data_IF_727624567941
#
_entry.id   IF_727624567941
#
_cell.length_a   1.000
_cell.length_b   1.000
_cell.length_c   1.000
_cell.angle_alpha   90.00
_cell.angle_beta   90.00
_cell.angle_gamma   90.00
#
_symmetry.space_group_name_H-M   'P 1'
#
loop_
_entity.id
_entity.type
_entity.pdbx_description
1 polymer ?
#
# COMPACT_ATOMS: atom_id res chain seq x y z
N UNK A 1 23.78 -4.53 -9.37
CA UNK A 1 22.59 -3.80 -9.19
C UNK A 1 21.36 -4.30 -10.16
N UNK A 2 20.52 -5.78 -9.34
CA UNK A 2 19.41 -6.38 -10.57
C UNK A 2 18.80 -5.40 -11.10
N UNK A 3 18.30 -5.29 -12.74
CA UNK A 3 17.43 -4.83 -13.49
C UNK A 3 16.36 -5.48 -13.09
N UNK A 4 15.18 -4.71 -13.10
CA UNK A 4 13.91 -5.29 -12.61
C UNK A 4 13.24 -5.17 -14.47
N UNK A 5 12.62 -6.10 -14.37
CA UNK A 5 12.00 -5.99 -16.44
C UNK A 5 11.52 -4.90 -16.56
N UNK A 6 10.46 -4.61 -15.43
CA UNK A 6 9.93 -3.48 -15.67
C UNK A 6 10.36 -2.09 -14.67
N UNK A 7 11.41 -1.33 -15.15
CA UNK A 7 12.07 -0.47 -14.18
C UNK A 7 10.51 0.41 -14.54
N UNK A 8 10.17 1.09 -13.26
CA UNK A 8 9.14 2.18 -13.25
C UNK A 8 9.91 3.58 -12.87
N UNK A 9 11.38 3.51 -12.24
CA UNK A 9 11.84 4.61 -11.55
C UNK A 9 11.35 5.19 -10.30
N UNK A 10 11.31 6.41 -9.97
CA UNK A 10 10.71 7.07 -8.84
C UNK A 10 9.03 7.52 -9.91
N UNK A 11 8.09 7.00 -8.73
CA UNK A 11 6.54 7.57 -9.32
C UNK A 11 6.02 9.08 -9.10
N UNK A 12 5.64 9.05 -10.28
CA UNK A 12 4.64 10.23 -9.82
C UNK A 12 3.30 9.89 -8.88
N UNK A 13 2.65 9.11 -8.72
CA UNK A 13 1.50 8.44 -7.99
C UNK A 13 1.77 6.98 -7.54
N UNK A 14 0.93 6.39 -6.34
CA UNK A 14 0.73 5.41 -5.99
C UNK A 14 0.06 4.94 -4.77
N UNK A 15 -0.96 4.08 -5.42
CA UNK A 15 -2.34 4.07 -4.86
C UNK A 15 -2.46 2.83 -4.38
N UNK A 16 -3.38 2.31 -3.13
CA UNK A 16 -4.14 1.24 -2.76
C UNK A 16 -5.31 0.91 -3.40
N UNK A 17 -5.93 -0.33 -3.69
CA UNK A 17 -6.97 -0.40 -3.87
C UNK A 17 -7.68 -1.74 -3.74
N UNK A 18 -8.62 -2.21 -3.10
CA UNK A 18 -9.79 -3.19 -2.75
C UNK A 18 -10.47 -3.23 -4.01
N UNK A 19 -10.95 -4.11 -4.68
CA UNK A 19 -11.80 -4.30 -5.94
C UNK A 19 -12.88 -5.62 -5.57
N UNK A 20 -14.33 -5.45 -5.70
CA UNK A 20 -14.98 -6.55 -5.21
C UNK A 20 -16.51 -6.09 -4.30
N UNK A 21 -16.73 -7.35 -3.89
CA UNK A 21 -18.07 -7.42 -2.67
C UNK A 21 -17.10 -8.33 -1.35
N UNK A 22 -17.12 -7.51 0.00
CA UNK A 22 -16.97 -7.86 0.93
C UNK A 22 -16.80 -9.85 1.28
N UNK A 23 -15.54 -10.28 1.49
CA UNK A 23 -15.44 -11.64 1.53
C UNK A 23 -14.24 -11.93 0.00
N UNK A 24 -15.32 -11.32 -0.97
CA UNK A 24 -14.68 -11.49 -2.11
C UNK A 24 -13.52 -10.49 -3.23
N UNK A 25 -12.84 -9.86 -2.36
CA UNK A 25 -12.01 -8.63 -2.73
C UNK A 25 -10.83 -8.78 -3.43
N UNK A 26 -10.43 -8.50 -4.18
CA UNK A 26 -8.87 -8.68 -4.77
C UNK A 26 -8.27 -6.88 -4.74
N UNK A 27 -6.91 -7.29 -4.54
CA UNK A 27 -6.04 -5.85 -3.83
C UNK A 27 -5.35 -6.01 -4.89
N UNK A 28 -5.09 -4.32 -5.02
CA UNK A 28 -3.89 -3.78 -6.19
C UNK A 28 -3.39 -3.07 -5.34
N UNK A 29 -1.63 -3.04 -5.98
CA UNK A 29 -1.43 -1.91 -6.12
C UNK A 29 -1.05 -0.87 -7.27
N UNK A 30 -1.72 0.14 -7.54
CA UNK A 30 -1.71 1.28 -8.58
C UNK A 30 -0.14 1.84 -8.16
N UNK A 31 0.87 1.64 -9.25
CA UNK A 31 2.01 2.80 -9.76
C UNK A 31 1.78 3.38 -10.84
N UNK A 32 1.83 4.63 -10.81
CA UNK A 32 1.96 5.22 -12.17
C UNK A 32 3.16 6.11 -12.48
N UNK A 33 4.51 5.70 -13.28
CA UNK A 33 5.36 6.93 -13.51
C UNK A 33 4.99 7.92 -14.49
N UNK A 34 5.99 8.93 -14.90
CA UNK A 34 5.78 9.83 -16.17
C UNK A 34 5.28 9.40 -17.42
N UNK A 35 5.50 8.20 -17.79
CA UNK A 35 5.16 7.39 -19.33
C UNK A 35 4.54 5.99 -18.75
N UNK A 36 4.11 5.36 -17.74
CA UNK A 36 3.51 4.39 -17.49
C UNK A 36 2.59 3.61 -16.40
N UNK A 37 1.56 3.12 -16.53
CA UNK A 37 0.92 2.67 -15.02
C UNK A 37 0.96 1.46 -14.94
N UNK A 38 1.07 0.46 -13.78
CA UNK A 38 1.22 -0.53 -13.54
C UNK A 38 -0.09 -0.98 -12.47
N UNK A 39 -0.74 -2.19 -12.55
CA UNK A 39 -1.59 -2.47 -11.73
C UNK A 39 -1.14 -4.22 -10.97
N UNK A 40 -0.77 -3.85 -9.83
CA UNK A 40 0.11 -5.32 -9.82
C UNK A 40 -0.83 -5.54 -8.07
N UNK A 41 -1.46 -7.05 -8.77
CA UNK A 41 -2.51 -7.53 -7.62
C UNK A 41 -1.48 -8.55 -6.87
N UNK A 42 -2.32 -8.60 -5.75
CA UNK A 42 -1.43 -9.30 -4.38
C UNK A 42 -2.83 -10.09 -3.30
N UNK A 43 -2.21 -10.63 -2.22
CA UNK A 43 -3.00 -10.87 -1.46
C UNK A 43 -3.14 -10.15 -0.66
N UNK A 44 -4.20 -9.76 0.51
CA UNK A 44 -4.19 -8.59 1.34
C UNK A 44 -3.30 -8.71 2.46
N UNK A 45 -2.73 -10.03 2.88
CA UNK A 45 -1.58 -10.24 3.54
C UNK A 45 -0.60 -9.49 3.06
N UNK A 46 -0.13 -9.59 2.01
CA UNK A 46 1.12 -8.41 1.38
C UNK A 46 0.79 -7.22 1.07
N UNK A 47 -0.56 -6.55 1.24
CA UNK A 47 -0.87 -5.51 1.05
C UNK A 47 -0.57 -5.01 2.52
N UNK A 48 -1.13 -5.94 3.59
CA UNK A 48 -0.88 -4.89 4.90
C UNK A 48 0.08 -5.41 5.13
N UNK A 49 0.96 -6.05 4.64
CA UNK A 49 2.55 -6.10 5.59
C UNK A 49 3.17 -4.84 5.02
N UNK A 50 2.96 -4.52 3.41
CA UNK A 50 3.76 -3.21 2.94
C UNK A 50 3.26 -2.06 4.02
N UNK A 51 1.69 -1.86 4.21
CA UNK A 51 1.34 -0.67 5.06
C UNK A 51 2.24 -0.78 6.28
N UNK A 52 2.67 -1.96 6.87
CA UNK A 52 2.85 -1.68 7.99
C UNK A 52 4.69 -1.85 8.13
N UNK A 53 4.89 -2.04 7.20
CA UNK A 53 7.01 -1.99 7.21
C UNK A 53 6.62 -0.60 7.04
N UNK A 54 5.88 0.31 6.31
CA UNK A 54 6.14 1.79 5.60
C UNK A 54 5.88 2.62 6.92
N UNK A 55 4.65 2.49 7.45
CA UNK A 55 4.86 2.84 9.09
C UNK A 55 5.89 2.54 9.91
N UNK A 56 6.54 1.53 9.91
CA UNK A 56 7.46 1.36 11.28
C UNK A 56 8.95 2.40 10.64
N UNK A 57 9.06 2.33 9.30
CA UNK A 57 10.21 2.72 8.52
C UNK A 57 10.26 4.36 8.61
N UNK A 58 8.95 5.22 8.12
CA UNK A 58 8.40 6.66 8.31
C UNK A 58 8.83 6.71 10.21
N UNK A 59 8.38 6.09 11.19
CA UNK A 59 8.71 6.34 12.52
C UNK A 59 10.07 6.14 12.63
N UNK A 60 10.93 5.44 12.21
CA UNK A 60 12.96 5.17 13.06
C UNK A 60 13.31 6.56 11.78
N UNK A 61 12.92 7.30 10.34
CA UNK A 61 13.42 8.34 9.70
C UNK A 61 12.84 9.74 10.39
N UNK A 62 12.38 10.23 12.04
CA UNK A 62 11.54 10.82 13.24
C UNK A 62 12.35 12.22 11.73
N UNK A 63 11.18 12.73 11.65
CA UNK A 63 11.35 13.87 10.75
C UNK A 63 10.54 15.17 11.83
N UNK A 64 11.88 16.10 12.05
CA UNK A 64 10.96 17.09 13.40
C UNK A 64 10.35 17.41 12.06
N UNK A 65 10.28 18.01 10.39
CA UNK A 65 9.23 18.65 9.51
C UNK A 65 8.54 17.41 8.45
N UNK A 66 7.69 16.41 8.35
CA UNK A 66 7.83 15.63 7.66
C UNK A 66 7.05 16.45 6.16
N UNK A 67 7.86 15.42 5.07
CA UNK A 67 7.01 16.25 3.75
C UNK A 67 5.76 16.15 3.24
N UNK A 68 5.38 16.88 2.89
CA UNK A 68 3.99 17.12 2.17
C UNK A 68 3.96 15.75 1.45
N UNK A 69 2.18 15.32 1.78
CA UNK A 69 1.65 14.26 1.38
C UNK A 69 0.83 15.17 0.09
N UNK A 70 1.77 14.57 -1.20
CA UNK A 70 1.42 14.64 -2.20
C UNK A 70 -0.14 14.21 -3.04
N UNK A 71 -0.87 15.43 -3.49
CA UNK A 71 -2.35 15.39 -3.75
C UNK A 71 -2.50 13.43 -4.59
N UNK A 72 -3.04 12.47 -4.24
CA UNK A 72 -3.03 11.61 -4.73
C UNK A 72 -4.17 11.58 -5.90
N UNK A 73 -3.71 11.58 -7.45
CA UNK A 73 -4.58 11.56 -8.23
C UNK A 73 -5.14 10.85 -8.47
N UNK A 74 -6.91 10.77 -9.06
CA UNK A 74 -7.44 9.59 -9.15
C UNK A 74 -7.08 8.12 -10.14
N UNK A 75 -7.42 7.39 -10.10
CA UNK A 75 -6.74 6.22 -10.20
C UNK A 75 -7.19 5.97 -11.77
N UNK A 76 -6.19 5.57 -12.39
CA UNK A 76 -6.71 5.75 -14.05
C UNK A 76 -7.92 4.13 -14.25
N UNK A 77 -8.75 4.12 -15.45
CA UNK A 77 -9.24 2.94 -15.93
C UNK A 77 -8.56 2.10 -16.26
N UNK A 78 -9.22 0.73 -15.77
CA UNK A 78 -8.51 -0.75 -15.95
C UNK A 78 -8.46 -0.77 -17.32
N UNK A 79 -8.41 -0.27 -18.28
CA UNK A 79 -7.83 -0.14 -20.05
C UNK A 79 -6.52 0.79 -19.58
N UNK A 80 -5.74 1.19 -18.96
CA UNK A 80 -5.19 2.11 -19.20
C UNK A 80 -3.65 1.58 -18.52
N UNK A 81 -3.48 0.13 -17.96
CA UNK A 81 -2.62 0.03 -17.63
C UNK A 81 -1.36 -1.13 -18.82
N UNK A 82 -0.40 -0.09 -18.34
CA UNK A 82 0.58 -0.85 -19.59
C UNK A 82 1.31 -2.28 -18.75
N UNK A 83 1.39 -2.20 -17.78
CA UNK A 83 1.52 -3.63 -17.55
C UNK A 83 0.79 -4.20 -15.47
N UNK A 84 -0.40 -5.54 -15.70
CA UNK A 84 -1.08 -5.91 -15.21
C UNK A 84 -0.82 -7.26 -14.88
N UNK A 85 -0.02 -7.65 -13.55
CA UNK A 85 0.00 -9.21 -13.27
C UNK A 85 -0.29 -9.52 -11.97
N UNK A 86 -0.37 -10.39 -11.35
CA UNK A 86 -0.33 -11.16 -9.65
C UNK A 86 1.23 -11.42 -9.33
N UNK A 87 1.11 -10.81 -8.30
CA UNK A 87 2.55 -11.02 -7.28
C UNK A 87 2.80 -12.05 -6.61
N UNK A 88 3.07 -12.84 -6.75
CA UNK A 88 3.90 -14.18 -5.63
C UNK A 88 4.25 -13.39 -4.35
N UNK A 89 5.51 -12.46 -4.71
CA UNK A 89 5.93 -11.86 -3.74
C UNK A 89 6.53 -10.74 -4.07
N UNK A 90 6.36 -9.58 -2.83
CA UNK A 90 6.78 -8.26 -2.25
C UNK A 90 8.37 -8.00 -1.74
N UNK A 91 9.00 -7.33 -2.22
CA UNK A 91 10.34 -6.77 -1.53
C UNK A 91 10.32 -5.85 -1.33
N UNK A 92 10.64 -5.08 -0.20
CA UNK A 92 10.68 -3.69 0.21
C UNK A 92 12.27 -3.38 0.75
N UNK A 93 12.52 -1.97 0.35
CA UNK A 93 13.66 -1.68 0.40
C UNK A 93 13.55 -0.20 0.59
N UNK A 94 15.03 0.58 1.44
CA UNK A 94 14.94 1.62 1.28
C UNK A 94 16.48 2.14 1.24
N UNK A 95 16.24 3.33 0.55
CA UNK A 95 18.03 3.85 -0.10
C UNK A 95 17.53 4.86 0.79
N UNK A 96 18.80 5.28 1.86
CA UNK A 96 19.10 6.19 2.33
C UNK A 96 19.73 7.27 1.82
N UNK A 97 20.64 6.85 0.72
CA UNK A 97 21.39 7.74 -0.09
C UNK A 97 20.14 8.73 -0.86
N UNK A 98 19.40 8.27 -1.62
CA UNK A 98 18.41 9.08 -2.36
C UNK A 98 16.96 8.98 -1.45
N UNK A 99 17.07 8.69 -0.13
CA UNK A 99 15.34 8.95 0.72
C UNK A 99 14.66 8.43 0.18
N UNK A 100 14.62 7.25 -0.71
CA UNK A 100 13.53 6.73 -1.27
C UNK A 100 13.27 5.67 -0.91
N UNK A 101 11.86 4.88 -0.94
CA UNK A 101 11.38 3.49 -0.75
C UNK A 101 11.19 3.25 -2.03
N UNK A 102 11.87 1.82 -2.00
CA UNK A 102 11.67 0.83 -3.25
C UNK A 102 11.02 -0.09 -2.69
N UNK A 103 9.99 -0.42 -3.86
CA UNK A 103 8.99 -1.40 -4.16
C UNK A 103 9.49 -2.79 -5.12
N UNK A 104 9.33 -3.65 -4.55
CA UNK A 104 9.79 -4.93 -5.43
C UNK A 104 8.75 -5.84 -5.95
N UNK A 105 7.66 -6.48 -6.83
CA UNK A 105 7.07 -7.28 -6.90
C UNK A 105 7.28 -8.40 -8.44
N UNK A 106 7.29 -9.29 -7.80
CA UNK A 106 7.63 -11.40 -8.69
C UNK A 106 6.32 -11.81 -8.58
N UNK A 107 6.49 -12.25 -10.39
CA UNK A 107 5.19 -13.17 -10.52
C UNK A 107 5.93 -14.74 -10.91
N UNK A 108 4.86 -15.49 -10.29
CA UNK A 108 5.43 -16.43 -9.93
C UNK A 108 5.48 -17.75 -11.09
N UNK A 109 5.14 -17.03 -12.21
CA UNK A 109 4.25 -18.00 -13.55
C UNK A 109 5.62 -17.76 -14.62
N UNK A 110 6.62 -17.45 -14.10
CA UNK A 110 7.70 -17.10 -15.32
C UNK A 110 8.57 -18.93 -15.54
N UNK A 111 8.54 -18.72 -17.41
CA UNK A 111 9.35 -19.83 -17.14
C UNK A 111 10.96 -19.58 -17.90
N UNK A 112 11.63 -19.05 -16.70
CA UNK A 112 12.74 -18.64 -16.41
C UNK A 112 13.67 -18.48 -15.36
N UNK A 113 14.78 -18.55 -15.61
CA UNK A 113 15.82 -19.14 -13.76
C UNK A 113 16.20 -17.47 -13.16
N UNK A 114 15.46 -17.04 -13.83
CA UNK A 114 15.62 -15.24 -13.57
C UNK A 114 15.34 -15.08 -11.79
N UNK A 115 16.09 -14.73 -11.11
CA UNK A 115 15.72 -14.24 -9.83
C UNK A 115 15.25 -12.50 -9.53
N UNK A 116 15.16 -11.64 -11.17
CA UNK A 116 14.85 -10.63 -11.07
C UNK A 116 13.60 -10.14 -10.52
N UNK A 117 13.48 -8.75 -10.32
CA UNK A 117 11.84 -8.43 -9.88
C UNK A 117 10.90 -8.29 -11.46
N UNK A 118 9.85 -8.48 -11.54
CA UNK A 118 9.19 -8.31 -12.80
C UNK A 118 9.08 -6.66 -12.65
N UNK A 119 8.95 -6.31 -11.30
CA UNK A 119 8.30 -5.00 -11.21
C UNK A 119 9.19 -4.33 -10.24
N UNK A 120 9.75 -2.97 -10.52
CA UNK A 120 10.04 -2.20 -9.87
C UNK A 120 9.58 -0.59 -9.60
N UNK A 121 9.60 0.22 -8.10
CA UNK A 121 9.45 2.00 -8.19
C UNK A 121 9.96 2.29 -7.32
N UNK A 122 9.87 3.60 -7.13
CA UNK A 122 10.47 4.29 -5.85
C UNK A 122 9.30 5.01 -5.53
N UNK A 123 9.37 5.42 -4.48
CA UNK A 123 8.26 6.38 -3.92
C UNK A 123 9.19 7.44 -2.80
N UNK A 124 8.81 8.71 -2.62
CA UNK A 124 9.31 9.29 -1.77
C UNK A 124 8.69 9.43 -0.20
N UNK A 125 8.98 10.07 0.83
CA UNK A 125 8.20 9.47 2.14
C UNK A 125 7.04 10.43 1.72
N UNK A 126 6.85 11.45 1.97
CA UNK A 126 5.28 11.99 1.17
C UNK A 126 4.39 10.76 0.38
N UNK A 127 4.61 10.22 -0.34
CA UNK A 127 3.72 8.89 -1.14
C UNK A 127 3.72 7.88 -0.07
N UNK A 128 5.06 7.74 0.58
CA UNK A 128 4.89 6.24 1.41
C UNK A 128 3.71 6.58 2.52
N UNK A 129 3.85 7.99 3.12
CA UNK A 129 2.68 8.19 4.11
C UNK A 129 1.36 8.17 3.70
N UNK A 130 1.49 8.67 2.29
CA UNK A 130 -0.04 8.78 1.74
C UNK A 130 -0.82 7.34 1.57
N UNK A 131 -0.04 6.16 1.28
CA UNK A 131 0.44 5.05 0.75
C UNK A 131 -0.03 3.75 1.98
N UNK A 132 0.43 4.24 3.42
CA UNK A 132 0.43 3.17 4.26
C UNK A 132 -1.36 3.34 4.98
N UNK A 133 -1.95 5.00 4.68
CA UNK A 133 -2.76 5.01 5.31
C UNK A 133 -4.07 4.58 4.17
N UNK A 134 -3.69 4.76 2.92
CA UNK A 134 -4.74 4.12 1.97
C UNK A 134 -4.72 2.64 2.35
N UNK A 135 -3.37 1.96 2.57
CA UNK A 135 -3.44 0.70 2.39
C UNK A 135 -4.14 0.48 3.70
N UNK A 136 -4.02 0.93 5.27
CA UNK A 136 -4.84 0.54 6.56
C UNK A 136 -6.73 0.64 6.50
N UNK A 137 -6.31 1.74 5.17
CA UNK A 137 -8.24 1.83 5.30
C UNK A 137 -8.80 0.89 4.46
N UNK A 138 -8.06 0.49 3.35
CA UNK A 138 -8.38 -0.50 1.94
C UNK A 138 -8.28 -1.71 3.11
N UNK A 139 -7.42 -2.25 3.99
CA UNK A 139 -7.33 -3.54 4.84
C UNK A 139 -8.45 -3.54 5.70
N UNK A 140 -8.57 -2.17 6.16
CA UNK A 140 -9.46 -2.23 7.25
C UNK A 140 -10.93 -2.29 6.76
N UNK A 141 -11.21 -1.84 5.94
CA UNK A 141 -12.58 -1.36 5.25
C UNK A 141 -13.52 -2.85 4.89
N UNK A 142 -13.00 -4.05 5.69
CA UNK A 142 -13.73 -5.48 5.79
C UNK A 142 -14.06 -5.32 7.58
N UNK A 143 -14.03 -4.96 8.27
CA UNK A 143 -14.35 -4.68 9.62
C UNK A 143 -15.93 -4.05 9.95
N UNK A 144 -16.52 -4.24 11.01
CA UNK A 144 -17.65 -3.16 11.05
C UNK A 144 -17.08 -1.98 11.64
N UNK A 145 -17.83 -0.97 10.67
CA UNK A 145 -17.64 0.42 10.90
C UNK A 145 -18.21 0.40 12.35
N UNK A 146 -17.30 1.97 13.23
CA UNK A 146 -17.83 2.03 14.49
C UNK A 146 -18.97 3.67 14.04
N UNK A 147 -20.49 3.41 14.62
CA UNK A 147 -21.33 3.41 14.19
C UNK A 147 -21.51 5.04 14.66
N UNK A 148 -20.39 5.67 15.57
CA UNK A 148 -20.26 7.08 16.12
C UNK A 148 -19.45 8.01 15.29
N UNK A 149 -18.24 7.30 14.89
CA UNK A 149 -16.86 7.76 14.29
C UNK A 149 -16.74 7.33 12.91
N UNK A 150 -17.18 6.25 12.32
CA UNK A 150 -17.06 5.72 11.02
C UNK A 150 -15.66 5.26 10.94
N UNK A 151 -15.18 5.09 11.63
CA UNK A 151 -13.34 4.16 11.83
C UNK A 151 -13.92 2.58 11.92
N UNK A 152 -13.03 1.88 11.54
CA UNK A 152 -13.08 0.64 11.89
C UNK A 152 -12.70 0.09 12.73
N UNK A 153 -14.01 -1.11 13.50
CA UNK A 153 -13.88 -1.58 15.08
C UNK A 153 -12.75 -3.03 14.62
N UNK A 154 -11.71 -2.92 15.55
CA UNK A 154 -10.92 -4.11 15.39
C UNK A 154 -11.12 -4.79 16.80
N UNK A 155 -11.19 -6.44 16.47
CA UNK A 155 -11.71 -6.98 17.28
C UNK A 155 -11.32 -7.20 18.92
N UNK A 156 -10.50 -6.40 18.86
CA UNK A 156 -9.97 -6.41 20.59
C UNK A 156 -10.85 -5.41 21.41
N UNK A 157 -11.83 -4.58 20.17
CA UNK A 157 -11.98 -3.18 20.62
C UNK A 157 -11.54 -1.80 20.00
N UNK A 158 -12.38 -0.71 19.70
CA UNK A 158 -11.82 0.68 19.48
C UNK A 158 -11.86 1.55 20.03
N UNK A 159 -11.09 2.98 20.10
CA UNK A 159 -11.53 3.65 21.17
C UNK A 159 -11.90 4.66 20.14
N UNK A 160 -13.00 5.08 20.54
CA UNK A 160 -13.98 6.04 19.42
C UNK A 160 -13.50 7.56 20.08
N UNK A 161 -13.35 8.50 19.15
CA UNK A 161 -13.08 9.76 20.15
C UNK A 161 -14.21 10.94 20.23
N UNK A 162 -14.99 9.94 19.35
CA UNK A 162 -16.57 10.90 19.41
C UNK A 162 -17.12 10.41 20.70
N UNK A 163 -16.96 9.53 21.36
CA UNK A 163 -17.39 8.57 22.67
C UNK A 163 -16.79 9.28 23.41
N UNK A 164 -17.29 10.35 23.82
CA UNK A 164 -16.87 11.42 25.04
C UNK A 164 -17.08 10.65 26.33
N UNK A 165 -15.69 9.56 26.64
CA UNK A 165 -15.62 8.78 27.87
C UNK A 165 -16.54 8.37 28.72
N UNK A 166 -17.52 6.91 27.85
CA UNK A 166 -18.33 5.89 28.43
C UNK A 166 -17.13 4.63 28.23
N UNK A 167 -16.32 4.07 28.86
CA UNK A 167 -16.12 2.54 28.77
C UNK A 167 -16.72 2.14 29.93
N UNK A 168 -18.03 1.24 29.23
CA UNK A 168 -18.66 0.52 30.25
C UNK A 168 -17.94 -1.28 29.20
N UNK A 169 -16.85 -1.81 29.84
CA UNK A 169 -16.78 -3.44 29.25
C UNK A 169 -17.51 -3.87 29.84
N UNK A 170 -18.15 -4.81 28.78
CA UNK A 170 -19.25 -5.52 29.10
C UNK A 170 -18.07 -7.06 28.17
N UNK A 171 -17.88 -7.42 28.72
CA UNK A 171 -17.69 -9.49 27.61
C UNK A 171 -18.40 -9.95 28.33
N UNK A 172 -18.72 -10.59 27.17
CA UNK A 172 -19.60 -11.75 27.04
C UNK A 172 -19.13 -12.73 25.74
#
# INVERSE_FOLDING_TARGET
MEAAEHDYGQTVSIDAEAIGRPGQRRFRLVARSATACAAIWMEKQQLASIGDWLVEMLKRLDDERPPPEPEVEPLPPTEAFDLSFRASQIALGFAEEANLFAIQAFEEQRAGDSDDPTFRCFIGRGQARALSRKIEAVVSAGRRLCPLCDQPIDPEGHVCPRSNGHHTGAAV
#
